data_IF_939242740303
#
_entry.id   IF_939242740303
#
_cell.length_a   1.000
_cell.length_b   1.000
_cell.length_c   1.000
_cell.angle_alpha   90.00
_cell.angle_beta   90.00
_cell.angle_gamma   90.00
#
_symmetry.space_group_name_H-M   'P 1'
#
loop_
_entity.id
_entity.type
_entity.pdbx_description
1 polymer ?
#
# COMPACT_ATOMS: atom_id res chain seq x y z
N UNK A 1 -7.68 22.07 18.85
CA UNK A 1 -6.37 20.89 18.29
C UNK A 1 -7.20 20.50 17.15
N UNK A 2 -6.86 20.87 16.22
CA UNK A 2 -7.37 20.43 14.61
C UNK A 2 -6.82 18.43 14.54
N UNK A 3 -7.41 17.95 14.00
CA UNK A 3 -7.33 16.16 13.83
C UNK A 3 -6.96 16.28 12.62
N UNK A 4 -6.13 15.32 12.13
CA UNK A 4 -5.94 15.23 10.60
C UNK A 4 -5.89 13.16 10.38
N UNK A 5 -6.74 13.07 9.48
CA UNK A 5 -6.55 11.33 8.79
C UNK A 5 -4.93 11.32 8.71
N UNK A 6 -4.23 10.29 9.08
CA UNK A 6 -3.26 9.68 8.55
C UNK A 6 -3.68 8.27 8.52
N UNK A 7 -3.91 8.07 6.53
CA UNK A 7 -4.24 6.88 6.16
C UNK A 7 -3.00 5.99 5.74
N UNK A 8 -3.71 4.33 6.26
CA UNK A 8 -2.74 3.39 6.19
C UNK A 8 -3.18 2.57 5.45
N UNK A 9 -2.84 1.60 4.83
CA UNK A 9 -3.45 0.44 4.25
C UNK A 9 -1.95 -0.97 3.74
N UNK A 10 -2.27 -1.96 4.04
CA UNK A 10 -1.55 -3.16 3.68
C UNK A 10 -1.93 -3.94 2.98
N UNK A 11 -2.29 -4.10 2.10
CA UNK A 11 -3.29 -5.35 1.21
C UNK A 11 -1.83 -6.01 0.75
N UNK A 12 -2.02 -7.81 1.62
CA UNK A 12 -1.12 -8.50 0.96
C UNK A 12 -1.61 -9.19 -0.33
N UNK A 13 -1.21 -9.86 -1.35
CA UNK A 13 -1.26 -10.13 -2.65
C UNK A 13 -0.20 -11.21 -2.90
N UNK A 14 -1.27 -12.00 -3.33
CA UNK A 14 -0.45 -13.44 -4.57
C UNK A 14 -0.41 -13.39 -5.44
N UNK A 15 0.17 -13.04 -6.68
CA UNK A 15 0.33 -13.31 -8.20
C UNK A 15 0.81 -14.47 -8.78
N UNK A 16 0.84 -15.40 -9.71
CA UNK A 16 2.29 -15.17 -10.65
C UNK A 16 2.75 -14.01 -11.47
N UNK A 17 2.21 -13.25 -11.72
CA UNK A 17 2.54 -12.05 -12.39
C UNK A 17 3.89 -11.32 -11.69
N UNK A 18 4.90 -10.56 -12.70
CA UNK A 18 5.92 -9.56 -12.05
C UNK A 18 5.60 -8.98 -11.03
N UNK A 19 6.29 -8.13 -10.07
CA UNK A 19 6.09 -6.81 -9.89
C UNK A 19 5.48 -5.68 -10.83
N UNK A 20 6.11 -5.66 -12.09
CA UNK A 20 5.26 -4.82 -13.29
C UNK A 20 4.34 -4.86 -13.70
N UNK A 21 3.77 -6.73 -13.87
CA UNK A 21 2.28 -6.85 -13.80
C UNK A 21 1.70 -6.77 -12.87
N UNK A 22 1.77 -6.93 -11.61
CA UNK A 22 1.02 -6.58 -10.61
C UNK A 22 0.98 -4.64 -10.16
N UNK A 23 2.05 -4.58 -10.66
CA UNK A 23 1.80 -2.54 -10.09
C UNK A 23 0.69 -2.46 -11.34
N UNK A 24 1.02 -2.39 -12.74
CA UNK A 24 -0.27 -2.57 -13.54
C UNK A 24 -1.70 -2.65 -13.47
N UNK A 25 -1.60 -3.99 -13.18
CA UNK A 25 -3.06 -4.65 -12.56
C UNK A 25 -3.63 -3.50 -11.08
N UNK A 26 -2.97 -3.45 -10.52
CA UNK A 26 -3.45 -2.65 -9.47
C UNK A 26 -3.93 -1.11 -9.64
N UNK A 27 -2.78 -0.35 -10.56
CA UNK A 27 -3.16 1.00 -11.31
C UNK A 27 -4.32 1.09 -11.76
N UNK A 28 -4.56 -0.15 -12.82
CA UNK A 28 -5.62 -0.23 -13.77
C UNK A 28 -7.13 0.22 -12.85
N UNK A 29 -6.76 -0.28 -11.93
CA UNK A 29 -8.33 -0.85 -10.74
C UNK A 29 -8.26 0.67 -9.73
N UNK A 30 -7.33 0.94 -9.40
CA UNK A 30 -7.39 1.75 -8.41
C UNK A 30 -6.93 3.49 -8.49
N UNK A 31 -6.30 3.70 -9.57
CA UNK A 31 -6.08 5.00 -9.86
C UNK A 31 -5.62 5.15 -11.47
N UNK A 32 -6.55 4.46 -12.16
CA UNK A 32 -6.90 4.74 -13.82
C UNK A 32 -5.83 4.58 -14.50
N UNK A 33 -4.42 3.89 -14.15
CA UNK A 33 -3.11 3.61 -15.05
C UNK A 33 -2.29 4.22 -14.88
N UNK A 34 -2.24 5.03 -13.94
CA UNK A 34 -0.65 5.70 -14.26
C UNK A 34 0.31 4.73 -13.72
N UNK A 35 1.15 5.28 -14.45
CA UNK A 35 2.09 4.06 -14.03
C UNK A 35 2.86 4.40 -13.04
N UNK A 36 3.41 2.62 -12.53
CA UNK A 36 4.48 2.71 -11.37
C UNK A 36 5.90 2.35 -11.89
N UNK A 37 6.50 3.35 -11.16
CA UNK A 37 8.11 2.90 -11.31
C UNK A 37 8.81 2.90 -10.33
N UNK A 38 10.29 3.36 -10.37
CA UNK A 38 11.25 3.59 -9.25
C UNK A 38 11.60 1.67 -8.94
N UNK A 39 11.51 0.92 -9.66
CA UNK A 39 12.08 -0.37 -9.56
C UNK A 39 13.87 -0.52 -9.16
N UNK A 40 14.18 1.11 -9.76
CA UNK A 40 16.10 0.77 -9.98
C UNK A 40 16.08 2.02 -9.03
N UNK A 41 15.13 2.53 -8.12
CA UNK A 41 15.23 3.30 -7.19
C UNK A 41 16.06 2.41 -5.76
N UNK A 42 15.58 1.58 -5.50
CA UNK A 42 15.76 0.92 -4.26
C UNK A 42 15.71 1.46 -3.10
N UNK A 43 14.17 1.48 -3.18
CA UNK A 43 13.34 2.40 -1.76
C UNK A 43 13.01 1.50 -0.65
N UNK A 44 13.72 -0.05 -0.82
CA UNK A 44 14.04 -0.68 0.19
C UNK A 44 14.91 -1.64 -0.23
N UNK A 45 15.73 -1.76 0.99
CA UNK A 45 17.52 -2.47 0.23
C UNK A 45 17.13 -4.14 0.29
N UNK A 46 15.88 -5.03 0.68
CA UNK A 46 15.72 -6.34 0.30
C UNK A 46 15.03 -6.68 -0.23
N UNK A 47 13.97 -6.07 -0.46
CA UNK A 47 12.84 -6.37 -1.57
C UNK A 47 13.00 -5.32 -2.73
N UNK A 48 12.35 -5.84 -3.90
CA UNK A 48 12.19 -5.22 -5.34
C UNK A 48 10.80 -4.79 -5.00
N UNK A 49 10.62 -3.11 -5.17
CA UNK A 49 9.39 -2.16 -4.74
C UNK A 49 9.08 -1.21 -5.80
N UNK A 50 8.18 -0.97 -6.39
CA UNK A 50 7.79 0.18 -7.52
C UNK A 50 6.46 0.98 -6.71
N UNK A 51 6.53 2.27 -7.13
CA UNK A 51 5.29 3.42 -6.30
C UNK A 51 5.24 4.41 -7.47
N UNK A 52 3.78 4.93 -7.40
CA UNK A 52 4.04 6.38 -8.13
C UNK A 52 4.24 7.33 -7.95
N UNK A 53 4.81 7.60 -8.48
CA UNK A 53 5.96 9.47 -8.20
C UNK A 53 4.87 10.25 -8.06
N UNK A 54 3.82 10.89 -8.78
CA UNK A 54 2.87 11.85 -8.34
C UNK A 54 1.96 11.11 -7.53
N UNK A 55 1.83 12.23 -6.37
CA UNK A 55 0.84 11.73 -5.06
C UNK A 55 -0.11 11.86 -5.75
N UNK A 56 -1.64 10.89 -5.36
CA UNK A 56 -2.72 10.76 -5.58
C UNK A 56 -3.73 11.35 -4.07
N UNK A 57 -4.17 11.93 -4.62
CA UNK A 57 -5.03 12.62 -3.57
C UNK A 57 -4.57 12.55 -2.31
N UNK A 58 -3.14 13.20 -2.23
CA UNK A 58 -1.87 12.85 -0.95
C UNK A 58 -1.57 12.22 -0.60
N UNK A 59 -1.74 10.60 -1.21
CA UNK A 59 -1.43 8.91 -1.12
C UNK A 59 -0.16 9.12 -2.03
N UNK A 60 0.74 7.80 -1.63
CA UNK A 60 1.57 7.53 -1.98
C UNK A 60 1.26 6.06 -1.57
N UNK A 61 1.42 5.50 -3.42
CA UNK A 61 1.44 4.37 -3.27
C UNK A 61 2.58 3.11 -3.86
N UNK A 62 2.63 2.51 -3.48
CA UNK A 62 3.91 1.69 -2.81
C UNK A 62 3.80 0.11 -2.99
N UNK A 63 4.21 -0.74 -3.96
CA UNK A 63 4.01 -1.84 -4.29
C UNK A 63 5.29 -2.88 -3.82
N UNK A 64 5.72 -3.64 -3.07
CA UNK A 64 6.83 -4.16 -2.67
C UNK A 64 6.69 -5.83 -2.43
N UNK A 65 7.81 -6.46 -2.83
CA UNK A 65 7.86 -8.38 -2.49
C UNK A 65 8.08 -8.51 -0.99
N UNK A 66 7.88 -9.68 -0.95
CA UNK A 66 8.04 -10.67 0.27
C UNK A 66 9.60 -10.58 0.25
N UNK A 67 10.57 -10.45 1.24
CA UNK A 67 12.02 -11.01 1.20
C UNK A 67 11.99 -12.11 1.21
N UNK A 68 12.28 -12.66 -0.14
CA UNK A 68 13.04 -14.32 -0.26
C UNK A 68 11.75 -15.33 -0.45
N UNK A 69 10.00 -14.79 0.06
CA UNK A 69 9.06 -15.40 -0.08
C UNK A 69 8.25 -14.71 -1.30
N UNK A 70 7.58 -15.68 -1.97
CA UNK A 70 6.44 -15.28 -2.97
C UNK A 70 5.83 -14.68 -2.56
N UNK A 71 5.11 -13.63 -3.40
CA UNK A 71 3.94 -12.15 -3.09
C UNK A 71 4.39 -11.27 -2.77
N UNK A 72 3.31 -9.98 -3.13
CA UNK A 72 3.87 -8.68 -2.48
C UNK A 72 2.71 -7.69 -1.50
N UNK A 73 2.78 -6.78 -1.65
CA UNK A 73 2.26 -6.13 -0.54
C UNK A 73 1.98 -4.40 -0.96
N UNK A 74 0.47 -4.57 -1.43
CA UNK A 74 0.09 -2.59 -1.45
C UNK A 74 0.09 -2.35 -0.27
N UNK A 75 0.69 -0.96 0.00
CA UNK A 75 0.93 0.13 0.71
C UNK A 75 0.40 1.03 -0.04
N UNK A 76 -0.55 2.02 0.93
CA UNK A 76 -1.15 3.23 0.73
C UNK A 76 -0.55 4.10 1.79
N UNK A 77 -0.12 5.06 1.80
CA UNK A 77 0.68 6.22 3.10
C UNK A 77 0.25 7.54 2.18
N UNK A 78 0.39 8.10 3.41
CA UNK A 78 -0.38 9.52 3.55
C UNK A 78 1.34 10.47 2.97
N UNK A 79 1.16 10.97 2.39
CA UNK A 79 2.43 11.64 1.30
C UNK A 79 2.69 13.10 2.34
N UNK A 80 3.28 13.24 2.84
CA UNK A 80 3.97 13.99 3.84
C UNK A 80 4.59 14.97 2.89
N UNK A 81 4.86 15.75 2.19
CA UNK A 81 5.60 16.69 2.02
C UNK A 81 6.29 17.62 2.19
N UNK A 82 5.95 17.90 3.48
CA UNK A 82 5.79 19.04 4.04
C UNK A 82 4.82 19.23 5.22
N UNK A 83 5.19 18.59 6.41
CA UNK A 83 4.96 19.75 7.76
C UNK A 83 5.50 18.76 9.23
N UNK A 84 6.35 19.17 9.60
CA UNK A 84 6.37 18.86 11.25
C UNK A 84 4.74 19.82 11.45
N UNK A 85 3.51 19.25 11.41
CA UNK A 85 2.41 19.74 12.32
C UNK A 85 3.32 19.56 13.77
N UNK A 86 4.05 20.07 13.85
CA UNK A 86 4.58 20.31 16.07
C UNK A 86 3.26 19.76 17.01
N UNK A 87 2.23 19.76 16.68
CA UNK A 87 1.16 20.75 17.55
C UNK A 87 -0.40 19.48 17.44
N UNK A 88 -0.38 19.02 16.19
CA UNK A 88 -1.48 18.36 15.68
C UNK A 88 -1.73 16.83 16.11
N UNK A 89 -3.08 16.26 16.49
CA UNK A 89 -3.02 14.74 16.64
C UNK A 89 -3.19 14.16 15.76
N UNK A 90 -2.75 13.03 15.18
CA UNK A 90 -2.80 12.47 13.90
C UNK A 90 -4.16 11.16 14.58
N UNK A 91 -5.18 10.86 13.80
CA UNK A 91 -6.01 9.91 13.43
C UNK A 91 -5.61 8.76 12.53
N UNK A 92 -4.60 7.91 13.01
CA UNK A 92 -4.60 6.39 12.16
C UNK A 92 -5.97 5.93 11.55
N UNK A 93 -6.27 6.33 10.06
CA UNK A 93 -7.28 5.71 9.64
C UNK A 93 -6.90 4.14 8.65
N UNK A 94 -7.42 3.21 9.09
CA UNK A 94 -6.98 1.94 8.25
C UNK A 94 -7.90 2.00 7.12
N UNK A 95 -7.30 1.76 5.64
CA UNK A 95 -8.63 1.27 4.55
C UNK A 95 -8.18 0.34 4.11
N UNK A 96 -7.37 -0.64 4.72
CA UNK A 96 -6.81 -1.79 3.93
C UNK A 96 -8.05 -2.80 3.44
N UNK A 97 -9.03 -2.88 4.50
CA UNK A 97 -10.44 -3.60 4.16
C UNK A 97 -10.99 -3.59 2.58
N UNK A 98 -11.02 -1.80 2.72
CA UNK A 98 -11.79 -1.03 2.00
C UNK A 98 -10.88 -1.26 0.59
N UNK A 99 -9.70 -1.01 0.48
CA UNK A 99 -8.86 -1.59 -0.80
C UNK A 99 -9.14 -2.95 -0.64
N UNK A 100 -8.54 -3.55 0.13
CA UNK A 100 -8.95 -5.36 -0.43
C UNK A 100 -10.04 -5.94 -0.78
N UNK A 101 -11.50 -4.66 -1.00
CA UNK A 101 -12.72 -4.80 -1.72
C UNK A 101 -12.76 -4.30 -2.73
N UNK A 102 -12.21 -3.46 -2.83
CA UNK A 102 -11.78 -2.92 -4.63
C UNK A 102 -11.29 -3.78 -5.27
N UNK A 103 -10.31 -4.55 -5.02
CA UNK A 103 -9.29 -5.42 -5.26
C UNK A 103 -9.85 -7.31 -5.68
N UNK A 104 -10.62 -7.07 -5.01
CA UNK A 104 -11.33 -8.33 -4.83
C UNK A 104 -11.88 -8.83 -6.47
N UNK A 105 -11.79 -10.62 -6.40
CA UNK A 105 -12.30 -10.91 -7.71
C UNK A 105 -11.51 -10.10 -9.32
N UNK A 106 -10.03 -9.30 -8.70
CA UNK A 106 -9.45 -8.77 -9.57
C UNK A 106 -8.87 -10.48 -10.65
N UNK A 107 -8.74 -10.67 -11.57
CA UNK A 107 -8.06 -11.10 -12.53
C UNK A 107 -6.81 -11.62 -12.28
N UNK A 108 -5.76 -12.17 -12.01
CA UNK A 108 -4.61 -12.62 -11.88
C UNK A 108 -3.94 -12.45 -10.73
N UNK A 109 -4.35 -11.42 -9.65
CA UNK A 109 -3.96 -11.17 -8.39
C UNK A 109 -4.95 -12.42 -7.19
N UNK A 110 -4.41 -12.55 -5.76
CA UNK A 110 -5.53 -12.85 -4.67
C UNK A 110 -5.19 -11.75 -3.70
N UNK A 111 -6.17 -11.44 -3.36
CA UNK A 111 -5.72 -10.83 -1.96
C UNK A 111 -5.75 -11.87 -0.52
N UNK A 112 -5.04 -12.14 0.16
CA UNK A 112 -4.54 -12.68 1.74
C UNK A 112 -4.92 -12.24 2.70
N UNK A 113 -6.35 -12.86 3.07
CA UNK A 113 -7.63 -12.00 3.98
C UNK A 113 -7.29 -12.66 5.30
N UNK A 114 -6.22 -13.77 5.45
CA UNK A 114 -5.66 -14.46 6.73
C UNK A 114 -4.95 -13.04 7.40
N UNK A 115 -3.82 -13.10 6.49
CA UNK A 115 -3.01 -11.40 7.18
C UNK A 115 -3.30 -10.45 7.31
N UNK A 116 -4.29 -10.04 6.68
CA UNK A 116 -5.11 -8.84 6.80
C UNK A 116 -5.97 -8.67 8.18
N UNK A 117 -6.36 -10.07 8.43
CA UNK A 117 -6.91 -10.23 9.76
C UNK A 117 -6.28 -10.09 11.18
N UNK A 118 -4.69 -11.17 10.71
CA UNK A 118 -3.85 -11.20 11.68
C UNK A 118 -3.15 -10.01 12.08
N UNK A 119 -3.63 -8.95 11.63
CA UNK A 119 -2.54 -7.39 11.67
C UNK A 119 -3.53 -6.88 12.74
N UNK A 120 -5.15 -7.17 13.07
CA UNK A 120 -5.64 -6.76 14.23
C UNK A 120 -5.34 -7.13 15.17
N UNK A 121 -4.36 -8.49 15.78
CA UNK A 121 -4.58 -9.13 16.86
C UNK A 121 -3.18 -8.55 17.38
N UNK A 122 -2.59 -7.57 16.95
CA UNK A 122 -1.52 -6.83 17.33
C UNK A 122 -1.31 -5.53 17.54
N UNK A 123 -2.59 -5.10 18.41
CA UNK A 123 -2.78 -3.92 19.11
C UNK A 123 -2.60 -4.26 20.23
N UNK A 124 -1.24 -3.45 20.85
CA UNK A 124 -0.60 -4.48 22.02
C UNK A 124 -1.25 -3.10 22.77
N UNK A 125 -1.79 -3.57 23.57
CA UNK A 125 -2.51 -2.91 25.17
C UNK A 125 -1.60 -2.29 25.85
N UNK A 126 -1.52 -1.06 25.77
CA UNK A 126 -0.42 -0.07 26.81
C UNK A 126 -1.34 -0.69 28.25
#
# INVERSE_FOLDING_TARGET
MKKYPYFICFVPILSDEDIMGVSKIISDKLVGGLPFGGLEDHIYEEVPAVYIKESILGFELVIQGYGGEEGYVLEVRSYSRNNKLYDDKEITVDITKYIASLLEGTEKIKIIYEEISAQEYMDVTE
#
